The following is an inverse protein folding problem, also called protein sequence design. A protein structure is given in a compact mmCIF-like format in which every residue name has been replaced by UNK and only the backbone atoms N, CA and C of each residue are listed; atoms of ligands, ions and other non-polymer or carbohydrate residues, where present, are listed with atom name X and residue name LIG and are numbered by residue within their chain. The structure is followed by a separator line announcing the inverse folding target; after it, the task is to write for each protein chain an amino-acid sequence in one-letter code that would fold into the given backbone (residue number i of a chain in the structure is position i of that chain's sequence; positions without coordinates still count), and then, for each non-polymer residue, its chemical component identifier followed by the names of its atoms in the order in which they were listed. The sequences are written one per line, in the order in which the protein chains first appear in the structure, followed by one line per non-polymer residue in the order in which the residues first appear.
data_IF_151327281173
#
_entry.id   IF_151327281173
#
_cell.length_a   1.000
_cell.length_b   1.000
_cell.length_c   1.000
_cell.angle_alpha   90.00
_cell.angle_beta   90.00
_cell.angle_gamma   90.00
#
_symmetry.space_group_name_H-M   'P 1'
#
loop_
_entity.id
_entity.type
_entity.pdbx_description
1 polymer ?
#
# COMPACT_ATOMS: atom_id res chain seq x y z
N UNK A 1 -1.42 -43.13 48.01
CA UNK A 1 -0.81 -41.61 47.96
C UNK A 1 0.09 -42.01 46.50
N UNK A 2 1.33 -42.78 46.46
CA UNK A 2 1.92 -42.96 45.87
C UNK A 2 2.26 -43.10 44.01
N UNK A 3 0.99 -43.78 44.67
CA UNK A 3 0.16 -43.82 42.92
C UNK A 3 -0.23 -43.32 42.09
N UNK A 4 -0.95 -41.94 42.74
CA UNK A 4 -1.58 -40.92 42.54
C UNK A 4 -0.80 -40.06 41.77
N UNK A 5 0.20 -39.72 43.00
CA UNK A 5 1.40 -38.86 42.77
C UNK A 5 2.35 -39.08 41.18
N UNK A 6 2.54 -40.51 41.03
CA UNK A 6 2.82 -41.07 39.19
C UNK A 6 2.15 -40.36 38.19
N UNK A 7 1.03 -40.58 38.72
CA UNK A 7 -0.08 -40.26 37.97
C UNK A 7 -0.15 -38.99 37.17
N UNK A 8 -0.13 -37.97 38.22
CA UNK A 8 -0.51 -36.74 38.02
C UNK A 8 0.93 -35.98 37.40
N UNK A 9 2.16 -36.74 37.68
CA UNK A 9 3.59 -36.36 37.17
C UNK A 9 3.65 -36.40 35.55
N UNK A 10 3.53 -38.10 35.15
CA UNK A 10 2.95 -38.16 34.13
C UNK A 10 1.83 -37.30 33.09
N UNK A 11 0.61 -37.02 33.40
CA UNK A 11 0.01 -36.21 32.98
C UNK A 11 0.77 -34.81 32.60
N UNK A 12 1.13 -34.07 33.81
CA UNK A 12 2.10 -32.85 33.82
C UNK A 12 3.28 -32.81 32.62
N UNK A 13 4.11 -33.95 32.27
CA UNK A 13 4.77 -33.84 31.27
C UNK A 13 4.51 -34.37 29.69
N UNK A 14 2.99 -34.89 29.75
CA UNK A 14 2.28 -34.69 28.50
C UNK A 14 2.06 -33.38 27.93
N UNK A 15 1.82 -31.93 28.87
CA UNK A 15 1.71 -30.89 28.88
C UNK A 15 2.72 -30.27 28.14
N UNK A 16 4.03 -30.31 28.44
CA UNK A 16 5.05 -29.74 28.50
C UNK A 16 5.54 -30.00 26.58
N UNK A 17 5.48 -31.32 26.37
CA UNK A 17 5.40 -31.64 24.81
C UNK A 17 4.51 -30.98 23.84
N UNK A 18 3.13 -30.58 24.62
CA UNK A 18 1.82 -29.36 23.46
C UNK A 18 2.36 -28.05 23.42
N UNK A 19 3.63 -27.95 23.31
CA UNK A 19 4.14 -26.25 23.24
C UNK A 19 4.25 -26.15 21.86
N UNK A 20 3.54 -26.09 21.15
CA UNK A 20 3.66 -25.86 19.65
C UNK A 20 3.92 -24.26 19.14
N UNK A 21 5.39 -23.68 19.05
CA UNK A 21 6.02 -22.61 19.07
C UNK A 21 5.65 -22.28 17.64
N UNK A 22 4.46 -22.10 17.21
CA UNK A 22 4.31 -21.68 16.02
C UNK A 22 4.60 -20.20 15.41
N UNK A 23 5.12 -19.56 16.50
CA UNK A 23 5.39 -17.96 16.35
C UNK A 23 6.85 -17.84 15.70
N UNK A 24 5.77 -17.21 13.96
CA UNK A 24 6.89 -16.93 12.79
C UNK A 24 8.26 -15.97 13.22
N UNK A 25 9.39 -16.22 13.23
CA UNK A 25 10.32 -15.16 13.11
C UNK A 25 9.98 -13.82 12.21
N UNK A 26 10.58 -12.42 12.58
CA UNK A 26 10.56 -11.88 11.61
C UNK A 26 11.07 -11.71 10.31
N UNK A 27 12.03 -12.44 10.27
CA UNK A 27 12.60 -13.03 9.10
C UNK A 27 11.70 -13.88 7.99
N UNK A 28 10.84 -14.94 8.78
CA UNK A 28 10.52 -15.87 7.96
C UNK A 28 9.03 -14.80 7.69
N UNK A 29 8.65 -13.96 8.65
CA UNK A 29 7.42 -12.95 7.78
C UNK A 29 7.90 -12.27 6.64
N UNK A 30 9.18 -11.74 6.87
CA UNK A 30 9.95 -11.41 5.74
C UNK A 30 9.75 -11.79 4.40
N UNK A 31 10.06 -13.44 4.48
CA UNK A 31 10.02 -14.21 3.75
C UNK A 31 8.76 -14.45 3.08
N UNK A 32 8.14 -14.85 3.58
CA UNK A 32 6.13 -15.11 3.34
C UNK A 32 5.86 -13.74 2.40
N UNK A 33 5.68 -12.45 2.86
CA UNK A 33 5.83 -11.50 2.26
C UNK A 33 6.44 -11.53 1.13
N UNK A 34 7.80 -11.41 0.92
CA UNK A 34 7.86 -11.59 -0.67
C UNK A 34 7.74 -12.55 -1.35
N UNK A 35 7.42 -13.95 -0.72
CA UNK A 35 6.89 -14.69 -2.05
C UNK A 35 5.37 -14.47 -1.91
N UNK A 36 4.29 -13.83 -1.58
CA UNK A 36 3.18 -13.59 -1.54
C UNK A 36 3.38 -12.38 -2.83
N UNK A 37 3.96 -11.22 -2.83
CA UNK A 37 4.65 -10.29 -3.86
C UNK A 37 5.06 -10.87 -4.69
N UNK A 38 5.66 -12.07 -4.99
CA UNK A 38 6.26 -12.40 -5.57
C UNK A 38 5.01 -13.53 -6.93
N UNK A 39 4.36 -14.10 -5.91
CA UNK A 39 3.35 -15.01 -6.32
C UNK A 39 1.90 -14.34 -6.79
N UNK A 40 1.42 -12.92 -6.40
CA UNK A 40 0.82 -12.04 -6.84
C UNK A 40 0.73 -11.29 -8.34
N UNK A 41 2.50 -11.30 -8.46
CA UNK A 41 2.90 -10.66 -9.73
C UNK A 41 2.88 -12.07 -11.03
N UNK A 42 2.90 -13.15 -10.47
CA UNK A 42 2.77 -14.49 -11.30
C UNK A 42 1.51 -14.66 -11.69
N UNK A 43 0.62 -14.83 -10.45
CA UNK A 43 -0.53 -14.72 -10.81
C UNK A 43 -1.48 -13.48 -11.70
N UNK A 44 -0.91 -12.38 -11.30
CA UNK A 44 -1.82 -11.45 -12.20
C UNK A 44 -1.26 -11.20 -13.54
N UNK A 45 -0.49 -11.78 -13.83
CA UNK A 45 0.55 -11.84 -15.51
C UNK A 45 1.08 -10.16 -15.32
N UNK A 46 1.94 -10.17 -14.32
CA UNK A 46 2.48 -8.48 -14.36
C UNK A 46 3.86 -8.60 -15.21
N UNK A 47 4.20 -7.70 -15.81
CA UNK A 47 5.45 -7.70 -16.30
C UNK A 47 6.05 -6.14 -15.54
N UNK A 48 7.28 -7.06 -14.73
CA UNK A 48 7.99 -6.17 -13.97
C UNK A 48 8.85 -5.43 -14.91
N UNK A 49 9.11 -3.66 -15.43
CA UNK A 49 10.10 -3.63 -15.60
C UNK A 49 11.12 -2.61 -14.86
N UNK A 50 12.63 -2.48 -15.05
CA UNK A 50 13.51 -1.71 -14.37
C UNK A 50 13.32 -0.12 -14.11
N UNK A 51 14.08 0.39 -13.36
CA UNK A 51 14.10 1.95 -13.49
C UNK A 51 14.62 2.60 -14.56
N UNK A 52 15.34 1.88 -15.18
CA UNK A 52 16.30 2.70 -16.31
C UNK A 52 14.96 2.42 -17.64
N UNK A 53 14.67 1.31 -17.82
CA UNK A 53 13.27 1.33 -18.75
C UNK A 53 12.43 1.75 -18.48
N UNK A 54 11.73 2.13 -17.28
CA UNK A 54 10.86 3.36 -16.74
C UNK A 54 11.15 4.80 -17.39
N UNK A 55 12.03 5.04 -16.76
CA UNK A 55 12.87 5.90 -17.24
C UNK A 55 13.02 6.34 -18.75
N UNK A 56 13.71 5.42 -19.78
CA UNK A 56 14.26 5.24 -21.06
C UNK A 56 12.61 5.66 -21.65
N UNK A 57 11.38 5.04 -20.61
CA UNK A 57 9.90 5.27 -21.45
C UNK A 57 9.20 6.57 -21.44
N UNK A 58 9.89 7.41 -20.33
CA UNK A 58 9.34 8.98 -20.23
C UNK A 58 8.95 8.61 -18.76
N UNK A 59 9.31 7.53 -18.13
CA UNK A 59 8.06 7.48 -16.56
C UNK A 59 7.18 7.02 -16.98
N UNK A 60 6.35 6.21 -18.22
CA UNK A 60 5.09 5.49 -18.05
C UNK A 60 5.31 3.93 -17.76
N UNK A 61 4.38 3.41 -18.17
CA UNK A 61 3.61 2.04 -17.97
C UNK A 61 2.97 1.95 -19.19
N UNK A 62 3.23 0.73 -19.59
CA UNK A 62 2.05 0.44 -20.47
C UNK A 62 1.08 -0.59 -19.97
N UNK A 63 -0.18 0.05 -19.86
CA UNK A 63 -1.43 -0.78 -19.20
C UNK A 63 -1.76 -1.99 -19.84
N UNK A 64 -1.50 -1.69 -21.01
CA UNK A 64 -1.83 -2.90 -22.32
C UNK A 64 -1.40 -4.51 -22.02
N UNK A 65 0.38 -4.56 -21.59
CA UNK A 65 1.40 -5.24 -21.10
C UNK A 65 1.46 -5.70 -19.57
N UNK A 66 0.04 -4.79 -18.95
CA UNK A 66 0.26 -4.89 -17.01
C UNK A 66 1.44 -4.78 -16.82
N UNK A 67 2.42 -3.69 -17.12
CA UNK A 67 3.05 -2.87 -17.15
C UNK A 67 3.78 -2.58 -15.43
N UNK A 68 4.01 -2.85 -15.07
CA UNK A 68 4.68 -1.98 -13.10
C UNK A 68 6.34 -2.09 -12.92
N UNK A 69 6.70 -0.64 -12.85
CA UNK A 69 8.09 -0.30 -12.11
C UNK A 69 8.10 -0.81 -10.98
N UNK A 70 9.12 -1.40 -10.73
CA UNK A 70 9.82 -1.93 -9.05
C UNK A 70 11.01 -0.83 -8.59
N UNK A 71 10.62 0.33 -7.87
CA UNK A 71 11.14 1.32 -7.38
C UNK A 71 11.93 0.75 -6.08
N UNK A 72 13.04 0.69 -6.22
CA UNK A 72 14.37 -0.15 -5.58
C UNK A 72 14.58 0.46 -4.33
N UNK A 73 14.43 1.75 -4.18
CA UNK A 73 14.59 2.27 -2.79
C UNK A 73 13.48 2.52 -1.67
N UNK A 74 11.96 1.94 -2.14
CA UNK A 74 10.89 1.74 -1.71
C UNK A 74 10.53 -0.53 -1.56
N UNK A 75 10.93 -0.72 -2.50
CA UNK A 75 10.46 -1.99 -3.12
C UNK A 75 9.07 -2.11 -3.18
N UNK A 76 8.36 -1.05 -3.49
CA UNK A 76 7.21 -0.45 -4.40
C UNK A 76 7.00 -1.00 -5.52
N UNK A 77 6.10 -1.52 -6.15
CA UNK A 77 6.43 -2.20 -7.94
C UNK A 77 4.80 -1.02 -7.96
N UNK A 78 4.83 -0.43 -9.29
CA UNK A 78 3.70 0.90 -9.60
C UNK A 78 3.45 0.71 -10.57
N UNK A 79 2.36 0.58 -11.08
CA UNK A 79 1.99 1.12 -12.28
C UNK A 79 1.31 2.75 -12.66
N UNK A 80 1.59 3.28 -13.53
CA UNK A 80 0.53 4.28 -13.76
C UNK A 80 -0.42 3.99 -14.96
N UNK A 81 -1.47 3.93 -14.54
CA UNK A 81 -2.85 3.46 -15.24
C UNK A 81 -2.92 4.87 -16.03
N UNK A 82 -3.04 6.22 -15.23
CA UNK A 82 -3.01 7.32 -15.87
C UNK A 82 -2.27 8.74 -14.97
N UNK A 83 -1.65 9.33 -15.80
CA UNK A 83 -0.73 10.16 -15.45
C UNK A 83 -1.21 11.29 -14.74
N UNK A 84 -2.09 11.89 -15.19
CA UNK A 84 -3.19 12.73 -14.59
C UNK A 84 -3.32 14.01 -15.39
N UNK A 85 -4.24 14.77 -14.93
CA UNK A 85 -4.44 16.32 -15.55
C UNK A 85 -4.09 17.18 -14.60
N UNK A 86 -2.99 18.74 -15.21
CA UNK A 86 -2.86 19.94 -14.10
C UNK A 86 -1.12 19.38 -14.33
N UNK A 87 -0.71 19.80 -13.23
CA UNK A 87 0.84 19.83 -13.05
C UNK A 87 1.10 18.83 -11.75
N UNK A 88 2.60 18.67 -11.70
CA UNK A 88 2.99 17.81 -10.61
C UNK A 88 3.10 18.61 -9.39
N UNK A 89 3.09 18.89 -8.31
CA UNK A 89 3.01 19.33 -6.67
C UNK A 89 4.57 19.61 -6.83
N UNK A 90 5.04 21.00 -7.18
CA UNK A 90 6.28 21.75 -7.23
C UNK A 90 6.99 21.45 -6.10
N UNK A 91 8.30 21.58 -6.19
CA UNK A 91 9.17 21.41 -5.09
C UNK A 91 9.21 23.04 -3.88
N UNK A 92 9.20 22.64 -2.16
CA UNK A 92 8.75 23.62 -1.40
C UNK A 92 6.98 23.81 -1.24
N UNK A 93 6.13 23.32 -2.31
CA UNK A 93 4.78 23.07 -2.12
C UNK A 93 4.08 22.32 -1.34
N UNK A 94 3.25 22.86 -0.56
CA UNK A 94 2.18 22.25 0.45
C UNK A 94 0.95 21.95 -0.09
N UNK A 95 -0.11 21.05 -0.50
CA UNK A 95 -1.16 21.16 -1.27
C UNK A 95 -1.98 20.02 -0.37
N UNK A 96 -3.50 20.21 -0.39
CA UNK A 96 -4.41 19.10 -0.23
C UNK A 96 -4.37 18.26 -1.49
N UNK A 97 -4.61 17.03 -1.27
CA UNK A 97 -4.99 15.87 -1.92
C UNK A 97 -6.09 15.11 -2.00
N UNK A 98 -6.55 15.36 -3.01
CA UNK A 98 -8.03 13.76 -2.56
C UNK A 98 -7.62 12.99 -3.58
N UNK A 99 -8.03 11.78 -2.67
CA UNK A 99 -8.07 10.19 -3.05
C UNK A 99 -9.07 9.59 -3.05
N UNK A 100 -9.33 8.57 -4.07
CA UNK A 100 -9.97 7.44 -3.46
C UNK A 100 -8.98 6.20 -3.75
N UNK A 101 -9.27 5.27 -2.92
CA UNK A 101 -9.16 3.87 -3.13
C UNK A 101 -9.19 2.34 -2.88
N UNK A 102 -8.80 1.63 -2.94
CA UNK A 102 -8.98 0.41 -2.51
C UNK A 102 -8.31 -0.40 -2.27
N UNK A 103 -8.05 -0.86 -0.88
CA UNK A 103 -6.86 -1.70 -0.13
C UNK A 103 -7.17 -3.22 -0.11
N UNK A 104 -6.42 -4.29 -0.96
CA UNK A 104 -6.61 -5.27 -0.82
C UNK A 104 -5.28 -5.92 -0.09
N UNK A 105 -5.37 -6.97 1.07
CA UNK A 105 -4.84 -8.10 1.43
C UNK A 105 -4.34 -8.87 0.67
N UNK A 106 -2.79 -8.64 0.01
CA UNK A 106 -2.22 -9.96 -0.57
C UNK A 106 -1.62 -10.79 0.39
N UNK A 107 -1.81 -11.16 1.31
CA UNK A 107 -1.95 -12.78 1.74
C UNK A 107 -3.34 -13.40 1.88
N UNK A 108 -4.33 -12.80 1.98
CA UNK A 108 -5.73 -13.24 2.35
C UNK A 108 -6.67 -13.05 0.86
N UNK A 109 -6.11 -12.57 -0.13
CA UNK A 109 -6.54 -12.06 -1.25
C UNK A 109 -7.95 -11.44 -0.92
N UNK A 110 -8.10 -10.42 -0.05
CA UNK A 110 -9.63 -9.88 0.42
C UNK A 110 -9.40 -8.58 0.15
N UNK A 111 -10.16 -7.70 0.02
CA UNK A 111 -10.38 -6.43 0.16
C UNK A 111 -10.66 -6.15 1.31
N UNK A 112 -10.01 -5.16 2.43
CA UNK A 112 -10.12 -4.78 3.99
C UNK A 112 -10.62 -2.99 3.79
N UNK A 113 -9.97 -2.42 2.76
CA UNK A 113 -10.84 -0.98 2.94
C UNK A 113 -11.11 -0.50 1.53
N UNK A 114 -12.10 0.06 1.43
CA UNK A 114 -12.43 0.66 0.53
C UNK A 114 -13.05 2.46 0.50
N UNK A 115 -13.08 3.12 -0.01
CA UNK A 115 -13.55 4.27 -0.32
C UNK A 115 -14.49 4.70 -1.95
N UNK A 116 -13.86 3.99 -2.41
CA UNK A 116 -14.43 3.79 -4.03
C UNK A 116 -15.67 3.16 -4.53
N UNK A 117 -16.69 3.40 -3.43
CA UNK A 117 -17.83 2.91 -3.15
C UNK A 117 -18.83 4.07 -3.26
N UNK A 118 -19.89 3.82 -3.60
CA UNK A 118 -21.46 4.85 -3.47
C UNK A 118 -21.47 5.44 -2.20
N UNK A 119 -21.61 4.32 -1.02
CA UNK A 119 -21.55 4.55 0.45
C UNK A 119 -20.67 5.73 0.88
N UNK A 120 -19.70 5.73 0.51
CA UNK A 120 -18.09 6.90 0.52
C UNK A 120 -18.09 7.82 -0.65
N UNK A 121 -19.44 8.44 -1.27
CA UNK A 121 -19.19 9.22 -2.58
C UNK A 121 -18.56 10.87 -1.83
N UNK A 122 -19.53 10.68 -0.72
CA UNK A 122 -19.41 12.33 -0.23
C UNK A 122 -17.84 12.51 0.91
N UNK A 123 -17.20 11.13 1.12
CA UNK A 123 -15.97 11.00 1.69
C UNK A 123 -14.81 10.67 1.16
N UNK A 124 -14.25 11.56 0.32
CA UNK A 124 -12.68 11.52 -0.28
C UNK A 124 -11.78 11.00 0.52
N UNK A 125 -10.60 10.69 0.50
CA UNK A 125 -9.80 10.49 1.33
C UNK A 125 -9.05 11.61 0.95
N UNK A 126 -8.74 12.71 2.25
CA UNK A 126 -8.15 14.21 2.10
C UNK A 126 -6.89 13.93 3.01
N UNK A 127 -5.57 14.64 2.06
CA UNK A 127 -4.31 13.99 2.64
C UNK A 127 -3.55 15.98 2.52
N UNK A 128 -2.88 16.74 3.30
CA UNK A 128 -1.92 17.33 2.75
C UNK A 128 -0.48 17.38 2.89
N UNK A 129 0.06 17.07 1.60
CA UNK A 129 1.16 16.39 0.70
C UNK A 129 2.04 17.62 0.42
N UNK A 130 3.24 17.37 1.23
CA UNK A 130 4.12 18.38 1.28
C UNK A 130 5.33 17.96 0.35
N UNK A 131 5.75 18.57 -0.49
CA UNK A 131 6.78 18.62 -1.56
C UNK A 131 8.43 19.05 -1.03
N UNK A 132 9.32 18.18 -0.52
CA UNK A 132 10.60 18.92 -0.46
C UNK A 132 12.19 18.34 -0.88
N UNK A 133 12.36 19.09 -1.99
CA UNK A 133 13.53 18.70 -3.10
C UNK A 133 13.19 17.28 -3.40
N UNK A 134 11.91 17.34 -4.10
CA UNK A 134 11.32 15.77 -4.35
C UNK A 134 11.31 14.62 -3.45
N UNK A 135 11.47 14.99 -1.99
CA UNK A 135 10.45 13.98 -1.04
C UNK A 135 9.25 14.09 -0.63
N UNK A 136 8.70 12.94 -0.55
CA UNK A 136 7.07 13.92 0.02
C UNK A 136 6.77 13.03 1.15
N UNK A 137 6.43 14.16 2.11
CA UNK A 137 5.55 13.56 3.00
C UNK A 137 4.28 14.05 3.31
N UNK A 138 3.32 13.46 4.11
CA UNK A 138 1.86 13.71 3.90
C UNK A 138 1.49 13.20 5.30
N UNK A 139 0.27 13.70 5.52
CA UNK A 139 -0.95 13.64 6.44
C UNK A 139 -2.26 13.51 5.89
N UNK A 140 -3.21 12.63 6.68
CA UNK A 140 -4.23 12.78 6.11
C UNK A 140 -5.19 13.64 7.52
N UNK A 141 -6.07 14.38 6.75
CA UNK A 141 -7.16 15.22 7.28
C UNK A 141 -8.19 14.58 8.09
N UNK A 142 -8.05 14.26 9.73
CA UNK A 142 -9.05 14.18 10.23
C UNK A 142 -10.81 14.02 10.09
N UNK A 143 -11.23 15.25 9.23
CA UNK A 143 -12.49 15.11 9.11
C UNK A 143 -12.64 14.96 7.78
N UNK A 144 -11.89 14.06 6.82
CA UNK A 144 -12.24 13.18 5.73
C UNK A 144 -11.45 12.34 5.06
N UNK A 145 -11.24 11.27 6.41
CA UNK A 145 -10.25 10.10 5.90
C UNK A 145 -10.72 8.67 6.86
N UNK A 146 -11.02 7.90 5.83
CA UNK A 146 -11.47 6.54 6.14
C UNK A 146 -10.38 5.93 6.55
N UNK A 147 -9.14 6.05 5.99
CA UNK A 147 -7.74 5.37 6.58
C UNK A 147 -7.94 5.83 8.03
N UNK A 148 -7.45 7.13 8.47
CA UNK A 148 -7.80 7.48 9.64
C UNK A 148 -8.96 6.93 10.67
N UNK A 149 -9.84 6.98 10.19
CA UNK A 149 -10.85 6.60 10.63
C UNK A 149 -10.92 5.42 11.22
N UNK A 150 -10.36 3.85 10.11
CA UNK A 150 -10.44 2.73 10.62
C UNK A 150 -9.12 2.48 11.34
N UNK A 151 -8.41 2.66 11.15
CA UNK A 151 -6.39 2.55 11.26
C UNK A 151 -5.87 3.51 12.57
N UNK A 152 -6.77 4.70 13.08
CA UNK A 152 -6.27 5.48 14.05
C UNK A 152 -5.56 6.32 14.48
N UNK A 153 -4.70 6.19 12.78
CA UNK A 153 -3.42 7.28 12.86
C UNK A 153 -3.74 8.06 11.16
N UNK A 154 -2.76 9.50 11.98
CA UNK A 154 -2.81 10.32 10.93
C UNK A 154 -1.61 10.42 9.19
N UNK A 155 -1.22 9.19 9.76
CA UNK A 155 0.22 9.01 9.01
C UNK A 155 -0.60 8.46 7.99
N UNK A 156 0.03 9.06 6.66
CA UNK A 156 -0.58 8.09 5.21
C UNK A 156 0.58 7.54 4.88
N UNK A 157 0.48 6.17 4.23
CA UNK A 157 0.99 5.04 3.67
C UNK A 157 2.47 5.39 3.05
N UNK A 158 3.78 5.33 3.37
CA UNK A 158 4.62 6.09 2.03
C UNK A 158 4.75 5.95 0.91
N UNK A 159 4.26 3.87 0.90
CA UNK A 159 3.73 3.46 -0.55
C UNK A 159 3.32 4.52 -1.09
N UNK A 160 1.95 5.03 -0.79
CA UNK A 160 1.02 6.53 -1.73
C UNK A 160 1.73 7.16 -2.11
N UNK A 161 2.75 7.78 -1.64
CA UNK A 161 4.00 9.38 -1.98
C UNK A 161 4.86 8.46 -3.33
N UNK A 162 5.10 7.38 -3.25
CA UNK A 162 5.89 7.00 -4.33
C UNK A 162 5.61 7.32 -5.52
N UNK A 163 4.21 7.55 -6.12
CA UNK A 163 3.76 8.15 -7.49
C UNK A 163 4.14 9.66 -7.49
N UNK A 164 3.88 10.56 -6.47
CA UNK A 164 4.20 11.76 -6.94
C UNK A 164 5.32 12.43 -8.12
N UNK A 165 6.85 11.98 -7.76
CA UNK A 165 7.21 12.18 -8.74
C UNK A 165 7.26 12.19 -10.47
N UNK A 166 6.19 11.62 -10.46
CA UNK A 166 5.61 10.78 -12.28
C UNK A 166 4.06 11.11 -12.14
N UNK A 167 3.47 11.45 -11.69
CA UNK A 167 2.33 11.91 -12.13
C UNK A 167 2.02 13.58 -11.36
N UNK A 168 0.55 13.86 -12.42
CA UNK A 168 0.15 14.96 -12.38
C UNK A 168 -0.98 15.31 -11.40
N UNK A 169 -1.02 16.22 -10.52
CA UNK A 169 -2.21 16.53 -9.37
C UNK A 169 -3.11 17.70 -9.84
N UNK A 170 -3.78 17.51 -10.93
CA UNK A 170 -4.44 18.71 -11.07
C UNK A 170 -5.93 18.16 -10.94
N UNK A 171 -7.09 19.21 -11.27
CA UNK A 171 -8.48 19.39 -11.19
C UNK A 171 -8.76 18.35 -12.40
N UNK A 172 -9.88 17.94 -12.69
CA UNK A 172 -10.38 18.36 -14.40
C UNK A 172 -10.78 19.34 -14.78
N UNK A 173 -10.97 19.96 -15.99
CA UNK A 173 -11.62 21.33 -15.92
C UNK A 173 -12.39 21.06 -17.24
N UNK A 174 -12.48 20.05 -18.03
CA UNK A 174 -12.78 19.59 -18.79
C UNK A 174 -13.31 17.97 -19.29
N UNK A 175 -14.10 17.57 -20.04
CA UNK A 175 -14.39 16.12 -20.31
C UNK A 175 -13.21 15.26 -20.68
N UNK A 176 -12.34 15.77 -21.41
CA UNK A 176 -11.46 15.04 -21.56
C UNK A 176 -10.36 14.40 -20.86
N UNK A 177 -10.09 15.51 -19.94
CA UNK A 177 -8.95 15.40 -18.75
C UNK A 177 -9.27 14.31 -18.16
N UNK A 178 -8.39 13.48 -17.75
CA UNK A 178 -8.39 12.54 -16.16
C UNK A 178 -7.52 12.71 -14.93
N UNK A 179 -8.09 12.42 -14.04
CA UNK A 179 -7.53 12.44 -12.58
C UNK A 179 -6.47 11.70 -13.11
N UNK A 180 -5.14 11.47 -12.21
CA UNK A 180 -3.96 10.70 -12.20
C UNK A 180 -4.41 8.96 -11.25
N UNK A 181 -4.41 8.22 -12.02
CA UNK A 181 -4.70 6.93 -11.44
C UNK A 181 -3.25 5.86 -11.16
N UNK A 182 -3.03 5.25 -10.32
CA UNK A 182 -1.99 3.89 -10.11
C UNK A 182 -3.08 2.81 -9.51
N UNK A 183 -1.60 1.55 -9.62
CA UNK A 183 -1.85 0.21 -8.91
C UNK A 183 -0.27 0.29 -8.54
N UNK A 184 -0.81 0.04 -7.10
CA UNK A 184 0.84 -0.30 -6.24
C UNK A 184 0.94 -1.57 -5.39
N UNK A 185 1.73 -2.28 -5.14
CA UNK A 185 1.70 -3.52 -4.36
C UNK A 185 3.16 -2.38 -3.97
N UNK A 186 2.66 -2.58 -2.21
CA UNK A 186 3.21 -2.16 -1.44
C UNK A 186 3.54 -3.01 -0.27
N UNK A 187 5.24 -3.03 0.22
CA UNK A 187 5.39 -4.25 1.11
C UNK A 187 5.19 -3.28 2.37
N UNK A 188 4.63 -4.44 3.77
CA UNK A 188 4.49 -3.13 4.82
C UNK A 188 5.21 -2.65 5.38
N UNK A 189 7.00 -2.81 4.64
CA UNK A 189 7.72 -1.46 4.99
C UNK A 189 7.28 -0.22 4.62
N UNK A 190 6.34 -0.35 3.84
CA UNK A 190 6.11 1.28 2.97
C UNK A 190 4.23 1.36 3.29
N UNK A 191 4.19 0.57 4.30
CA UNK A 191 1.88 0.50 4.68
C UNK A 191 1.86 0.98 5.66
N UNK A 192 0.55 0.69 6.06
CA UNK A 192 0.06 2.12 7.39
C UNK A 192 0.58 0.84 8.43
N UNK A 193 0.34 1.61 9.63
CA UNK A 193 1.04 0.72 10.92
C UNK A 193 0.21 -0.50 11.29
N UNK A 194 -0.52 -1.35 10.74
CA UNK A 194 -0.78 -2.28 10.53
C UNK A 194 -0.51 -3.65 10.00
N UNK A 195 -0.20 -3.10 8.63
CA UNK A 195 0.67 -3.88 7.93
C UNK A 195 1.86 -3.88 8.01
N UNK A 196 2.83 -3.02 8.76
CA UNK A 196 4.21 -3.07 8.99
C UNK A 196 4.21 -3.54 10.46
N UNK A 197 3.15 -4.11 10.68
CA UNK A 197 3.45 -4.61 12.35
C UNK A 197 2.99 -6.17 12.44
N UNK A 198 1.85 -6.45 11.16
CA UNK A 198 1.43 -7.65 10.76
C UNK A 198 2.29 -8.50 9.70
N UNK A 199 3.58 -7.72 9.10
CA UNK A 199 4.18 -7.94 7.93
C UNK A 199 3.45 -8.27 6.90
N UNK A 200 2.35 -7.65 6.71
CA UNK A 200 1.88 -8.26 4.90
C UNK A 200 1.82 -6.88 4.00
N UNK A 201 1.92 -7.42 2.68
CA UNK A 201 1.76 -6.67 1.69
C UNK A 201 0.28 -5.93 1.37
N UNK A 202 0.12 -5.14 0.93
CA UNK A 202 -0.96 -4.60 0.16
C UNK A 202 -0.99 -4.55 -1.22
N UNK A 203 -1.92 -4.58 -1.73
CA UNK A 203 -2.22 -3.99 -2.97
C UNK A 203 -3.29 -2.91 -3.20
N UNK A 204 -2.80 -1.83 -4.10
CA UNK A 204 -3.96 -0.60 -3.89
C UNK A 204 -4.16 -0.03 -5.56
N UNK A 205 -5.52 0.17 -5.38
CA UNK A 205 -6.29 1.03 -6.67
C UNK A 205 -6.02 2.40 -5.91
N UNK A 206 -5.38 3.35 -6.67
CA UNK A 206 -5.72 4.75 -6.01
C UNK A 206 -5.74 5.81 -7.36
N UNK A 207 -6.42 6.73 -6.88
CA UNK A 207 -6.92 8.29 -7.58
C UNK A 207 -5.99 9.36 -6.88
N UNK A 208 -5.74 10.27 -7.70
CA UNK A 208 -5.12 11.78 -6.93
C UNK A 208 -5.69 12.35 -7.88
N UNK A 209 -6.28 13.49 -6.62
CA UNK A 209 -6.77 14.86 -7.34
C UNK A 209 -6.26 16.13 -6.43
N UNK A 210 -6.18 16.98 -7.16
CA UNK A 210 -6.14 18.65 -6.48
C UNK A 210 -7.11 18.87 -5.48
N UNK A 211 -7.24 19.01 -4.23
CA UNK A 211 -7.95 19.94 -3.18
C UNK A 211 -8.32 20.93 -3.95
N UNK A 212 -9.03 21.68 -2.62
CA UNK A 212 -9.49 22.86 -2.93
C UNK A 212 -8.38 23.86 -2.14
#
# INVERSE_FOLDING_TARGET
MKKLAFAFITMLALVILASCDDTETYAEQRDRENSAISQFIRDSSITVITESEFRENGYKTDVSNNEYVLLQNSGVYMQIVREGCGEPIQDGETTTVLCRFTERNILTDSIQLTNDILAFASIPEKMSVTNTNGSFTASFLTESSLMYTFYGSTSVPTGWLVPFPYIKVGRQTSPDEEIAKVNLIVPSTQGHQYASSGVYPCFYTITYQRGR
#
